data_IF_218007874677
#
_entry.id   IF_218007874677
#
_cell.length_a   1.000
_cell.length_b   1.000
_cell.length_c   1.000
_cell.angle_alpha   90.00
_cell.angle_beta   90.00
_cell.angle_gamma   90.00
#
_symmetry.space_group_name_H-M   'P 1'
#
loop_
_entity.id
_entity.type
_entity.pdbx_description
1 polymer ?
#
# COMPACT_ATOMS: atom_id res chain seq x y z
N UNK A 1 13.17 13.30 8.92
CA UNK A 1 12.13 14.49 9.09
C UNK A 1 10.93 13.80 9.65
N UNK A 2 10.49 14.17 10.41
CA UNK A 2 9.48 13.89 10.66
C UNK A 2 8.18 14.99 10.02
N UNK A 3 7.20 14.27 8.76
CA UNK A 3 6.38 15.24 8.32
C UNK A 3 5.31 15.71 9.53
N UNK A 4 5.23 16.94 9.40
CA UNK A 4 4.65 17.44 10.59
C UNK A 4 3.05 17.59 9.73
N UNK A 5 2.27 16.87 9.74
CA UNK A 5 0.98 16.48 9.01
C UNK A 5 -0.08 17.47 9.86
N UNK A 6 -0.88 18.33 9.30
CA UNK A 6 -1.64 19.52 10.35
C UNK A 6 -3.13 18.28 10.31
N UNK A 7 -4.01 18.66 10.69
CA UNK A 7 -4.97 18.30 10.90
C UNK A 7 -5.88 18.41 10.03
N UNK A 8 -5.54 19.61 9.16
CA UNK A 8 -6.11 19.83 7.50
C UNK A 8 -5.76 19.49 6.62
N UNK A 9 -4.22 18.73 6.92
CA UNK A 9 -3.83 18.42 5.31
C UNK A 9 -4.57 16.90 5.69
N UNK A 10 -4.84 16.72 6.63
CA UNK A 10 -5.01 14.78 6.62
C UNK A 10 -6.53 15.11 6.25
N UNK A 11 -7.37 15.90 6.62
CA UNK A 11 -9.03 16.79 5.56
C UNK A 11 -9.25 16.65 4.46
N UNK A 12 -8.24 17.61 4.00
CA UNK A 12 -8.25 17.93 2.54
C UNK A 12 -7.67 16.60 2.06
N UNK A 13 -6.57 15.44 2.11
CA UNK A 13 -6.71 14.56 1.75
C UNK A 13 -8.03 13.72 1.63
N UNK A 14 -8.41 13.59 2.82
CA UNK A 14 -9.64 12.36 2.33
C UNK A 14 -11.19 12.94 1.23
N UNK A 15 -11.15 11.90 0.15
CA UNK A 15 -11.48 11.72 -0.56
C UNK A 15 -13.27 12.28 0.16
N UNK A 16 -14.31 13.19 -0.85
CA UNK A 16 -15.62 14.08 -0.15
C UNK A 16 -16.23 13.06 -0.05
N UNK A 17 -16.78 11.70 -0.34
CA UNK A 17 -16.56 10.23 -0.84
C UNK A 17 -16.76 9.55 0.46
N UNK A 18 -15.46 9.60 1.54
CA UNK A 18 -15.73 8.78 2.49
C UNK A 18 -15.59 10.08 3.41
N UNK A 19 -15.99 11.66 3.52
CA UNK A 19 -16.40 11.95 4.66
C UNK A 19 -18.33 11.81 4.49
N UNK A 20 -18.39 11.39 3.71
CA UNK A 20 -20.62 11.38 3.61
C UNK A 20 -20.48 9.86 3.92
N UNK A 21 -19.46 8.87 3.88
CA UNK A 21 -19.43 7.36 3.41
C UNK A 21 -20.79 6.71 5.35
N UNK A 22 -21.55 5.96 4.91
CA UNK A 22 -21.85 4.90 6.18
C UNK A 22 -20.35 4.40 6.69
N UNK A 23 -20.58 4.15 8.04
CA UNK A 23 -19.50 3.12 9.21
C UNK A 23 -19.33 1.76 8.54
N UNK A 24 -20.27 1.21 7.28
CA UNK A 24 -19.99 0.32 6.73
C UNK A 24 -19.31 0.11 5.49
N UNK A 25 -19.88 1.46 4.68
CA UNK A 25 -18.77 1.66 3.80
C UNK A 25 -17.30 2.02 3.99
N UNK A 26 -17.24 2.67 5.01
CA UNK A 26 -15.65 2.85 5.91
C UNK A 26 -14.99 1.38 5.86
N UNK A 27 -15.38 0.78 6.61
CA UNK A 27 -15.21 -0.93 6.93
C UNK A 27 -14.47 -1.39 5.78
N UNK A 28 -15.67 -1.30 4.80
CA UNK A 28 -15.17 -2.17 3.30
C UNK A 28 -14.00 -1.67 2.49
N UNK A 29 -14.54 0.03 2.70
CA UNK A 29 -12.71 0.73 2.08
C UNK A 29 -11.84 0.34 2.69
N UNK A 30 -11.60 0.29 4.36
CA UNK A 30 -10.19 -0.32 4.82
C UNK A 30 -9.95 -1.61 4.56
N UNK A 31 -11.05 -2.19 4.32
CA UNK A 31 -10.23 -4.22 3.84
C UNK A 31 -9.55 -4.04 2.58
N UNK A 32 -10.75 -3.34 1.60
CA UNK A 32 -10.10 -2.69 0.09
C UNK A 32 -8.29 -2.34 0.47
N UNK A 33 -8.13 -1.46 1.46
CA UNK A 33 -6.97 -0.57 1.78
C UNK A 33 -5.80 -1.90 2.27
N UNK A 34 -6.35 -3.03 2.99
CA UNK A 34 -5.63 -3.70 3.58
C UNK A 34 -5.27 -4.60 2.55
N UNK A 35 -6.02 -5.33 1.77
CA UNK A 35 -5.71 -6.47 0.19
C UNK A 35 -4.56 -5.70 -0.52
N UNK A 36 -4.77 -4.25 -0.51
CA UNK A 36 -3.96 -3.24 -1.85
C UNK A 36 -2.49 -3.30 -0.82
N UNK A 37 -2.49 -3.42 0.50
CA UNK A 37 -0.93 -3.52 0.70
C UNK A 37 -0.62 -4.19 1.06
N UNK A 38 -1.32 -5.79 0.81
CA UNK A 38 -0.71 -7.67 1.00
C UNK A 38 -0.11 -7.24 -0.50
N UNK A 39 -0.77 -6.97 -1.64
CA UNK A 39 -0.72 -7.32 -3.07
C UNK A 39 0.68 -6.51 -3.14
N UNK A 40 0.71 -4.88 -2.47
CA UNK A 40 1.95 -4.77 -2.88
C UNK A 40 3.43 -5.46 -1.86
N UNK A 41 2.76 -5.28 -1.19
CA UNK A 41 4.17 -6.39 -0.52
C UNK A 41 4.33 -7.70 -0.87
N UNK A 42 3.12 -8.65 -1.68
CA UNK A 42 3.59 -9.80 -2.10
C UNK A 42 4.67 -9.32 -3.53
N UNK A 43 3.90 -8.58 -4.19
CA UNK A 43 5.22 -8.04 -5.51
C UNK A 43 6.25 -7.66 -5.27
N UNK A 44 6.47 -6.82 -3.63
CA UNK A 44 7.99 -6.79 -3.80
C UNK A 44 8.49 -7.77 -3.33
N UNK A 45 7.41 -8.75 -2.81
CA UNK A 45 8.25 -10.24 -2.61
C UNK A 45 9.25 -11.17 -3.76
N UNK A 46 8.12 -11.10 -4.51
CA UNK A 46 8.61 -11.74 -5.78
C UNK A 46 9.47 -10.82 -6.64
N UNK A 47 9.01 -9.98 -6.52
CA UNK A 47 10.33 -8.83 -7.38
C UNK A 47 12.08 -9.59 -7.13
N UNK A 48 12.11 -9.35 -5.34
CA UNK A 48 13.15 -9.77 -4.64
C UNK A 48 13.53 -11.00 -4.87
N UNK A 49 12.43 -12.03 -4.90
CA UNK A 49 12.91 -13.26 -5.89
C UNK A 49 13.30 -13.56 -6.98
N UNK A 50 12.66 -12.92 -7.65
CA UNK A 50 13.24 -13.35 -9.25
C UNK A 50 14.43 -12.90 -9.45
N UNK A 51 14.53 -11.35 -8.81
CA UNK A 51 16.55 -10.54 -8.77
C UNK A 51 17.17 -11.81 -8.22
N UNK A 52 17.18 -11.79 -7.25
CA UNK A 52 17.58 -13.32 -6.56
C UNK A 52 18.16 -14.64 -7.23
N UNK A 53 16.98 -14.96 -8.12
CA UNK A 53 17.35 -16.08 -9.29
C UNK A 53 18.21 -15.73 -10.74
N UNK A 54 17.87 -14.61 -10.63
CA UNK A 54 18.71 -14.07 -11.87
C UNK A 54 20.43 -14.18 -11.55
N UNK A 55 20.71 -13.36 -10.66
CA UNK A 55 21.95 -13.60 -9.83
C UNK A 55 22.44 -14.49 -9.61
N UNK A 56 21.86 -15.47 -9.19
CA UNK A 56 22.15 -16.81 -8.53
C UNK A 56 23.00 -17.86 -10.16
N UNK A 57 22.15 -17.58 -11.01
CA UNK A 57 22.29 -17.91 -12.64
C UNK A 57 23.59 -17.45 -13.30
N UNK A 58 23.61 -16.15 -12.70
CA UNK A 58 24.70 -15.48 -13.45
C UNK A 58 26.37 -15.81 -13.07
N UNK A 59 26.09 -16.26 -11.49
CA UNK A 59 27.48 -16.78 -10.70
C UNK A 59 27.87 -17.99 -11.30
N UNK A 60 27.01 -19.14 -12.19
CA UNK A 60 27.45 -20.34 -12.53
C UNK A 60 27.62 -20.82 -13.95
N UNK A 61 27.94 -19.40 -14.53
CA UNK A 61 28.67 -19.74 -15.46
C UNK A 61 29.72 -18.94 -15.88
#
# INVERSE_FOLDING_TARGET
MSQDITLQQIAEGVPKTLLNASDRDIEGFQRIIEETIKLREAHRNLQKMVKNFSTSTIQRT
#
